data_IF_461716108300
#
_entry.id   IF_461716108300
#
_cell.length_a   1.000
_cell.length_b   1.000
_cell.length_c   1.000
_cell.angle_alpha   90.00
_cell.angle_beta   90.00
_cell.angle_gamma   90.00
#
_symmetry.space_group_name_H-M   'P 1'
#
loop_
_entity.id
_entity.type
_entity.pdbx_description
1 polymer ?
#
# COMPACT_ATOMS: atom_id res chain seq x y z
N UNK A 1 -12.64 -16.17 13.10
CA UNK A 1 -12.91 -14.60 13.11
C UNK A 1 -11.69 -14.13 13.97
N UNK A 2 -11.01 -13.61 12.58
CA UNK A 2 -10.30 -12.37 13.69
C UNK A 2 -10.26 -11.45 14.00
N UNK A 3 -10.01 -11.24 15.64
CA UNK A 3 -10.47 -10.26 16.95
C UNK A 3 -9.74 -8.83 16.28
N UNK A 4 -10.15 -8.07 15.66
CA UNK A 4 -10.19 -7.10 14.69
C UNK A 4 -10.65 -6.09 15.72
N UNK A 5 -9.47 -5.60 16.48
CA UNK A 5 -9.33 -4.11 17.21
C UNK A 5 -9.33 -2.71 16.60
N UNK A 6 -10.54 -2.05 16.62
CA UNK A 6 -10.50 -0.56 16.46
C UNK A 6 -9.18 0.32 16.87
N UNK A 7 -8.78 1.27 16.06
CA UNK A 7 -7.80 2.17 16.48
C UNK A 7 -8.51 3.40 17.16
N UNK A 8 -8.80 3.87 18.03
CA UNK A 8 -9.47 5.54 18.10
C UNK A 8 -8.15 6.23 17.40
N UNK A 9 -8.38 6.56 16.10
CA UNK A 9 -7.16 7.43 15.61
C UNK A 9 -7.85 8.47 15.27
N UNK A 10 -7.27 9.72 14.60
CA UNK A 10 -8.03 10.53 13.65
C UNK A 10 -8.46 9.91 12.46
N UNK A 11 -10.14 10.20 12.66
CA UNK A 11 -10.61 9.48 11.18
C UNK A 11 -10.08 9.89 9.79
N UNK A 12 -9.42 9.11 9.22
CA UNK A 12 -8.86 9.09 7.56
C UNK A 12 -9.84 9.23 6.94
N UNK A 13 -9.54 10.28 5.71
CA UNK A 13 -10.42 10.29 4.79
C UNK A 13 -10.25 8.71 3.32
N UNK A 14 -8.76 9.15 3.67
CA UNK A 14 -8.51 7.61 2.92
C UNK A 14 -6.99 7.37 3.13
N UNK A 15 -7.04 6.52 3.96
CA UNK A 15 -5.64 5.80 4.88
C UNK A 15 -5.36 4.85 3.52
N UNK A 16 -4.21 4.82 3.56
CA UNK A 16 -3.65 4.35 2.75
C UNK A 16 -1.69 4.20 2.77
N UNK A 17 -1.22 3.23 2.44
CA UNK A 17 0.54 3.05 2.71
C UNK A 17 0.45 2.25 3.96
N UNK A 18 -0.09 1.58 4.37
CA UNK A 18 0.59 1.43 5.93
C UNK A 18 1.93 0.53 5.80
N UNK A 19 2.85 0.83 6.46
CA UNK A 19 4.23 0.39 6.58
C UNK A 19 4.67 0.42 7.84
N UNK A 20 5.35 -1.04 8.34
CA UNK A 20 5.57 -1.07 9.54
C UNK A 20 7.73 -1.11 8.90
N UNK A 21 8.28 0.07 9.99
CA UNK A 21 9.53 -0.12 9.68
C UNK A 21 10.57 0.68 11.34
N UNK A 22 11.58 0.34 11.47
CA UNK A 22 12.52 0.88 12.93
C UNK A 22 11.58 1.36 13.52
N UNK A 23 10.92 -0.07 13.82
CA UNK A 23 9.89 -0.30 15.66
C UNK A 23 8.69 0.76 15.57
N UNK A 24 8.28 1.18 14.46
CA UNK A 24 7.05 1.68 14.34
C UNK A 24 6.14 1.69 13.54
N UNK A 25 4.99 1.77 13.03
CA UNK A 25 4.18 1.96 11.80
C UNK A 25 3.96 3.95 11.38
N UNK A 26 4.10 3.64 10.07
CA UNK A 26 3.64 4.72 9.67
C UNK A 26 2.57 4.63 7.93
N UNK A 27 1.64 5.09 7.72
CA UNK A 27 0.79 5.74 7.31
C UNK A 27 0.37 7.00 6.36
N UNK A 28 -0.20 6.78 5.01
CA UNK A 28 -0.48 8.17 5.03
C UNK A 28 -2.50 8.74 4.69
N UNK A 29 -2.93 9.58 5.16
CA UNK A 29 -4.23 10.21 4.43
C UNK A 29 -3.76 10.94 3.00
N UNK A 30 -4.25 10.31 2.16
CA UNK A 30 -3.98 11.18 0.97
C UNK A 30 -4.57 12.24 0.54
N UNK A 31 -5.91 11.76 0.61
CA UNK A 31 -6.86 13.31 0.30
C UNK A 31 -6.12 14.54 1.62
N UNK A 32 -6.08 14.19 3.02
CA UNK A 32 -5.77 15.33 3.81
C UNK A 32 -4.42 16.14 3.65
N UNK A 33 -3.52 14.86 2.66
CA UNK A 33 -2.39 15.21 2.54
C UNK A 33 -1.17 14.69 3.85
N UNK A 34 -1.75 13.70 5.03
CA UNK A 34 -1.09 13.72 5.96
C UNK A 34 -0.21 12.76 5.86
N UNK A 35 1.08 12.49 6.92
CA UNK A 35 1.97 11.53 6.97
C UNK A 35 1.69 11.10 8.76
N UNK A 36 1.21 10.21 9.36
CA UNK A 36 1.04 9.56 10.42
C UNK A 36 2.19 8.59 10.81
N UNK A 37 2.78 9.08 12.04
CA UNK A 37 3.70 7.78 12.97
C UNK A 37 3.43 7.62 13.58
N UNK A 38 3.50 6.12 14.15
CA UNK A 38 3.14 5.67 15.13
C UNK A 38 4.23 4.67 16.12
N UNK A 39 4.70 4.98 17.41
CA UNK A 39 5.01 3.34 17.85
C UNK A 39 4.35 2.41 18.03
N UNK A 40 5.77 0.85 17.60
CA UNK A 40 4.40 -0.06 18.25
C UNK A 40 3.90 -0.42 18.88
N UNK A 41 4.32 -0.07 20.13
CA UNK A 41 4.41 -0.68 21.28
C UNK A 41 2.59 0.52 21.94
N UNK A 42 2.35 1.23 20.99
CA UNK A 42 1.28 2.18 21.06
C UNK A 42 -0.04 1.79 20.43
N UNK A 43 0.19 0.82 19.55
CA UNK A 43 -0.78 0.37 18.29
C UNK A 43 -2.15 0.14 18.75
N UNK A 44 -1.97 -0.81 19.96
CA UNK A 44 -3.56 -1.60 20.65
C UNK A 44 -4.01 -0.50 21.57
N UNK A 45 -3.12 0.63 21.98
CA UNK A 45 -3.39 1.24 22.84
C UNK A 45 -3.09 2.80 22.55
N UNK A 46 -3.12 3.48 21.53
CA UNK A 46 -3.26 4.87 20.42
C UNK A 46 -3.12 5.54 21.71
N UNK A 47 -2.64 6.60 21.82
CA UNK A 47 -2.68 8.00 22.84
C UNK A 47 -2.54 9.28 21.69
N UNK A 48 -3.51 9.55 21.54
CA UNK A 48 -3.44 11.09 20.53
C UNK A 48 -2.15 12.27 20.49
N UNK A 49 -1.15 11.96 22.09
CA UNK A 49 0.00 12.47 22.13
C UNK A 49 1.67 11.83 21.44
N UNK A 50 0.85 10.66 21.18
CA UNK A 50 2.13 9.87 20.79
C UNK A 50 1.96 9.50 19.30
N UNK A 51 1.12 9.82 18.16
CA UNK A 51 0.68 10.01 17.11
C UNK A 51 1.26 11.19 16.71
N UNK A 52 2.57 10.77 15.61
CA UNK A 52 3.44 11.66 15.23
C UNK A 52 2.21 12.11 14.29
N UNK A 53 2.21 13.42 13.45
CA UNK A 53 1.83 13.98 11.95
C UNK A 53 2.63 14.70 11.33
N UNK A 54 2.56 15.21 10.05
CA UNK A 54 3.78 15.93 9.41
C UNK A 54 2.73 16.25 8.13
N UNK A 55 2.37 17.56 7.76
CA UNK A 55 1.72 17.61 6.71
C UNK A 55 2.43 17.80 4.81
N UNK A 56 1.69 17.01 4.45
CA UNK A 56 2.22 16.73 3.31
C UNK A 56 2.62 18.05 2.32
N UNK A 57 3.59 18.00 1.59
CA UNK A 57 2.98 19.27 0.18
C UNK A 57 2.25 18.51 -1.07
N UNK A 58 1.97 17.52 -0.82
CA UNK A 58 1.24 16.78 -2.08
C UNK A 58 0.49 15.13 -2.01
N UNK A 59 -0.39 15.12 -2.60
CA UNK A 59 -1.20 13.88 -2.57
C UNK A 59 -0.72 12.68 -2.78
N UNK A 60 0.52 12.64 -1.58
CA UNK A 60 1.51 10.80 -1.27
C UNK A 60 0.25 10.26 -1.78
N UNK A 61 0.70 8.97 -2.55
CA UNK A 61 -0.41 7.80 -2.83
C UNK A 61 0.54 6.69 -1.94
N UNK A 62 2.10 6.92 -1.85
CA UNK A 62 2.71 5.92 -1.66
C UNK A 62 4.20 6.44 -0.44
N UNK A 63 4.25 5.90 0.82
CA UNK A 63 5.53 6.15 1.61
C UNK A 63 6.25 5.09 1.97
N UNK A 64 7.91 5.22 1.44
CA UNK A 64 8.36 4.18 1.19
C UNK A 64 9.90 4.32 2.66
N UNK A 65 9.55 2.94 3.69
CA UNK A 65 11.36 3.14 4.44
C UNK A 65 12.27 3.40 3.86
N UNK A 66 13.13 4.16 4.69
CA UNK A 66 14.39 3.90 3.93
C UNK A 66 15.34 3.37 4.83
N UNK A 67 16.42 2.52 4.54
CA UNK A 67 17.71 2.00 5.48
C UNK A 67 17.61 2.63 6.84
N UNK A 68 17.92 4.04 6.44
CA UNK A 68 18.32 5.47 7.39
C UNK A 68 16.40 5.76 8.53
N UNK A 69 16.78 5.38 9.75
CA UNK A 69 16.12 5.94 10.54
C UNK A 69 15.17 7.01 10.08
N UNK A 70 13.79 7.41 10.67
CA UNK A 70 13.45 8.72 10.25
C UNK A 70 13.83 8.77 8.66
N UNK A 71 13.95 8.55 7.98
CA UNK A 71 13.76 8.88 6.44
C UNK A 71 13.24 8.01 5.97
N UNK A 72 12.21 8.95 5.03
CA UNK A 72 10.95 7.99 4.12
C UNK A 72 11.18 8.56 2.19
N UNK A 73 10.90 7.53 1.75
CA UNK A 73 10.12 8.16 0.19
C UNK A 73 9.10 8.35 0.02
N UNK A 74 8.57 9.40 -0.64
CA UNK A 74 7.00 9.80 -1.01
C UNK A 74 6.66 9.82 -2.15
N UNK A 75 6.01 9.27 -2.70
CA UNK A 75 5.63 9.60 -4.13
C UNK A 75 4.01 9.91 -4.16
N UNK A 76 3.75 11.16 -4.95
CA UNK A 76 2.04 11.55 -5.36
C UNK A 76 1.93 12.38 -6.52
N UNK A 77 1.38 13.45 -6.41
CA UNK A 77 0.74 14.14 -8.18
C UNK A 77 2.06 14.59 -8.88
N UNK A 78 2.80 15.10 -8.23
CA UNK A 78 4.24 16.67 -8.98
C UNK A 78 5.33 15.55 -8.63
N UNK A 79 5.25 14.38 -8.19
CA UNK A 79 6.70 12.95 -8.68
C UNK A 79 7.15 12.50 -7.19
N UNK A 80 8.13 12.93 -7.20
CA UNK A 80 8.92 11.97 -5.66
C UNK A 80 9.76 12.73 -4.61
N UNK A 81 9.58 12.91 -3.30
CA UNK A 81 9.98 13.65 -1.91
C UNK A 81 10.86 12.67 -1.36
N UNK A 82 11.69 13.17 -0.42
CA UNK A 82 13.06 12.45 0.47
C UNK A 82 12.16 13.00 1.80
N UNK A 83 11.54 12.30 2.83
CA UNK A 83 11.28 13.12 3.73
C UNK A 83 12.77 12.76 4.80
N UNK A 84 12.99 13.62 5.56
CA UNK A 84 13.76 13.23 6.56
C UNK A 84 13.64 14.10 7.95
N UNK A 85 13.16 13.71 8.84
CA UNK A 85 11.96 14.31 9.83
C UNK A 85 10.77 14.71 9.70
N UNK A 86 11.03 15.68 9.34
CA UNK A 86 10.14 16.43 9.23
C UNK A 86 10.00 17.36 7.66
N UNK A 87 11.01 17.52 7.37
CA UNK A 87 11.59 18.19 6.35
C UNK A 87 11.15 17.42 5.13
N UNK A 88 9.97 17.52 4.06
CA UNK A 88 9.95 17.06 2.68
C UNK A 88 10.54 18.15 1.79
N UNK A 89 11.62 17.56 0.97
CA UNK A 89 12.45 17.51 -0.22
C UNK A 89 12.40 17.15 -1.33
N UNK A 90 11.43 17.86 -2.37
CA UNK A 90 11.20 17.34 -3.67
C UNK A 90 12.56 17.08 -4.63
N UNK A 91 12.65 16.05 -5.49
CA UNK A 91 13.68 15.64 -6.00
C UNK A 91 13.65 14.41 -7.41
N UNK A 92 12.06 14.66 -7.42
CA UNK A 92 11.98 13.86 -8.85
C UNK A 92 10.58 14.33 -9.44
N UNK A 93 10.79 14.52 -10.42
CA UNK A 93 9.54 15.23 -11.69
C UNK A 93 8.21 13.86 -11.67
N UNK A 94 7.21 13.91 -11.70
CA UNK A 94 6.34 13.12 -12.65
C UNK A 94 6.57 13.02 -13.58
N UNK A 95 6.51 11.78 -14.66
CA UNK A 95 6.83 11.37 -15.89
C UNK A 95 5.45 11.46 -16.28
N UNK A 96 4.37 11.98 -16.00
CA UNK A 96 2.71 12.03 -16.33
C UNK A 96 2.32 13.35 -16.11
N UNK A 97 1.35 13.79 -16.82
CA UNK A 97 -0.29 14.77 -16.55
C UNK A 97 -0.54 14.67 -15.09
N UNK A 98 0.15 15.19 -14.23
CA UNK A 98 -0.01 15.58 -12.71
C UNK A 98 -1.49 16.38 -12.26
N UNK A 99 -2.11 16.94 -13.34
CA UNK A 99 -3.52 17.01 -13.38
C UNK A 99 -4.37 16.10 -13.39
N UNK A 100 -4.30 15.17 -14.08
CA UNK A 100 -4.91 13.99 -14.98
C UNK A 100 -4.21 12.26 -13.93
N UNK A 101 -3.09 12.32 -13.12
CA UNK A 101 -2.93 11.49 -12.59
C UNK A 101 -1.71 11.30 -11.51
N UNK A 102 -1.43 10.66 -10.79
CA UNK A 102 -0.85 10.41 -9.56
C UNK A 102 -0.09 9.05 -9.43
N UNK A 103 1.02 8.95 -8.69
CA UNK A 103 1.67 8.31 -7.69
C UNK A 103 0.72 7.32 -6.91
N UNK A 104 0.44 6.06 -6.79
CA UNK A 104 -0.57 5.63 -5.81
C UNK A 104 -0.05 4.48 -5.39
N UNK A 105 0.31 3.03 -5.90
CA UNK A 105 0.85 2.22 -4.69
C UNK A 105 1.88 1.81 -5.18
N UNK A 106 2.67 1.55 -4.10
CA UNK A 106 4.33 1.35 -4.55
C UNK A 106 5.09 0.60 -3.41
N UNK A 107 6.07 -0.27 -3.79
CA UNK A 107 6.78 -0.85 -2.66
C UNK A 107 8.72 -1.27 -3.41
N UNK A 108 9.37 -1.23 -2.62
CA UNK A 108 10.98 -1.35 -3.20
C UNK A 108 10.74 -2.92 -2.89
N UNK A 109 11.78 -3.09 -4.19
CA UNK A 109 12.54 -4.31 -4.49
C UNK A 109 13.27 -4.81 -3.36
N UNK A 110 14.24 -5.85 -2.99
CA UNK A 110 15.21 -6.25 -2.37
C UNK A 110 16.43 -5.26 -2.76
N UNK A 111 16.77 -4.61 -3.61
CA UNK A 111 18.14 -3.84 -4.06
C UNK A 111 17.56 -2.57 -4.19
N UNK A 112 16.60 -2.22 -3.49
CA UNK A 112 15.74 -0.60 -3.14
C UNK A 112 15.41 0.29 -4.30
N UNK A 113 14.94 -0.71 -5.55
CA UNK A 113 14.52 -0.06 -6.08
C UNK A 113 13.19 0.19 -5.92
N UNK A 114 12.55 1.62 -6.87
CA UNK A 114 11.40 2.08 -6.31
C UNK A 114 10.40 1.78 -7.30
N UNK A 115 8.91 0.51 -6.89
CA UNK A 115 8.09 0.24 -8.12
C UNK A 115 6.92 1.03 -7.11
N UNK A 116 6.15 1.65 -8.45
CA UNK A 116 5.36 2.72 -7.98
C UNK A 116 4.02 2.39 -9.29
N UNK A 117 2.98 2.29 -8.56
CA UNK A 117 1.62 2.17 -9.68
C UNK A 117 1.27 3.82 -9.65
N UNK A 118 0.66 4.05 -11.40
CA UNK A 118 -0.02 5.34 -10.85
C UNK A 118 -2.17 4.76 -10.87
N UNK A 119 -2.45 6.10 -11.09
CA UNK A 119 -4.05 5.95 -11.05
C UNK A 119 -4.17 7.08 -12.23
N UNK A 120 -5.53 6.80 -12.74
CA UNK A 120 -5.77 8.05 -13.78
C UNK A 120 -6.85 8.79 -13.16
N UNK A 121 -7.35 9.62 -12.69
CA UNK A 121 -8.84 10.32 -12.11
C UNK A 121 -9.56 9.85 -13.21
N UNK A 122 -10.05 10.40 -14.32
CA UNK A 122 -10.57 9.71 -15.54
C UNK A 122 -10.78 8.15 -15.33
N UNK A 123 -12.42 7.57 -16.08
CA UNK A 123 -12.17 6.26 -16.31
C UNK A 123 -11.75 5.76 -16.94
N UNK A 124 -11.58 6.44 -18.64
CA UNK A 124 -11.24 6.41 -19.94
C UNK A 124 -10.08 7.64 -20.19
N UNK A 125 -9.31 7.57 -21.07
CA UNK A 125 -8.73 6.29 -21.23
C UNK A 125 -7.86 5.42 -19.93
N UNK A 126 -7.64 4.22 -20.02
CA UNK A 126 -6.58 3.55 -19.44
C UNK A 126 -5.29 3.64 -19.82
N UNK A 127 -5.16 5.37 -18.98
CA UNK A 127 -3.57 5.75 -18.93
C UNK A 127 -2.76 5.49 -17.57
N UNK A 128 -2.82 4.60 -17.14
CA UNK A 128 -1.88 4.83 -15.56
C UNK A 128 -1.41 3.43 -16.20
N UNK A 129 -0.18 3.19 -15.04
CA UNK A 129 1.05 2.79 -15.67
C UNK A 129 2.02 1.97 -14.13
N UNK A 130 2.71 1.25 -14.20
CA UNK A 130 3.55 0.87 -13.33
C UNK A 130 5.08 1.46 -13.81
N UNK A 131 5.70 2.42 -13.03
CA UNK A 131 6.95 2.25 -12.99
C UNK A 131 7.96 1.48 -12.33
N UNK A 132 8.91 1.68 -12.37
CA UNK A 132 10.39 1.04 -11.42
C UNK A 132 10.97 2.68 -11.66
N UNK A 133 11.53 3.50 -10.77
CA UNK A 133 12.48 4.46 -10.63
C UNK A 133 13.62 4.14 -9.94
N UNK A 134 14.51 4.44 -10.64
CA UNK A 134 16.32 3.96 -10.88
C UNK A 134 17.07 5.40 -11.03
N UNK A 135 17.66 5.88 -10.45
CA UNK A 135 18.72 6.84 -11.05
C UNK A 135 18.17 8.18 -11.58
N UNK A 136 17.07 8.46 -10.82
CA UNK A 136 16.32 9.94 -11.36
C UNK A 136 15.27 9.45 -12.35
N UNK A 137 15.19 8.16 -12.36
CA UNK A 137 14.56 8.20 -13.80
C UNK A 137 13.47 7.48 -13.58
N UNK A 138 11.66 7.44 -13.95
CA UNK A 138 10.94 6.40 -13.73
C UNK A 138 10.78 5.51 -15.27
N UNK A 139 10.39 4.22 -15.29
CA UNK A 139 11.26 3.71 -16.19
C UNK A 139 9.46 2.75 -16.40
N UNK A 140 8.94 2.86 -17.59
CA UNK A 140 8.00 2.06 -17.46
C UNK A 140 7.61 0.92 -18.05
N UNK A 141 6.91 -0.04 -16.88
CA UNK A 141 7.21 -1.48 -16.51
C UNK A 141 5.90 -1.76 -17.40
N UNK A 142 4.59 -1.81 -17.14
CA UNK A 142 3.25 -1.97 -17.55
C UNK A 142 2.84 -0.54 -17.91
N UNK A 143 2.06 -0.45 -18.96
CA UNK A 143 0.93 0.26 -19.31
C UNK A 143 -0.33 -0.02 -19.44
N UNK A 144 -1.53 0.58 -19.60
CA UNK A 144 -2.74 0.47 -19.98
C UNK A 144 -3.85 -0.23 -18.57
N UNK A 145 -2.93 0.57 -17.47
CA UNK A 145 -3.85 0.78 -15.77
C UNK A 145 -4.73 1.78 -16.08
N UNK A 146 -5.59 1.72 -15.12
CA UNK A 146 -6.26 2.54 -14.71
C UNK A 146 -6.34 2.97 -13.30
N UNK A 147 -6.22 2.43 -11.97
CA UNK A 147 -6.08 2.45 -11.08
C UNK A 147 -4.95 1.40 -10.68
N UNK A 148 -3.39 1.14 -10.68
CA UNK A 148 -2.63 0.04 -10.63
C UNK A 148 -2.58 0.13 -8.62
N UNK A 149 -2.39 -1.22 -8.41
CA UNK A 149 -2.79 -1.22 -6.57
C UNK A 149 -1.96 -2.56 -6.43
N UNK A 150 -2.00 -2.88 -5.09
CA UNK A 150 -2.05 -4.12 -4.84
C UNK A 150 -0.53 -4.76 -4.85
N UNK A 151 -0.06 -4.04 -5.47
CA UNK A 151 1.70 -4.28 -5.73
C UNK A 151 2.80 -4.79 -4.38
N UNK A 152 2.66 -6.01 -4.62
CA UNK A 152 3.71 -6.92 -3.65
C UNK A 152 4.79 -7.82 -3.95
N UNK A 153 5.86 -7.64 -3.67
CA UNK A 153 7.00 -8.78 -3.94
C UNK A 153 7.06 -10.32 -3.44
N UNK A 154 7.26 -11.37 -3.51
CA UNK A 154 6.91 -12.56 -2.65
C UNK A 154 8.24 -12.55 -1.88
N UNK A 155 8.19 -13.48 -0.59
CA UNK A 155 9.39 -13.41 0.04
C UNK A 155 10.97 -13.59 -1.16
N UNK A 156 10.64 -14.33 -1.66
CA UNK A 156 11.96 -15.08 -2.16
C UNK A 156 12.52 -13.88 -3.54
N UNK A 157 11.67 -12.99 -3.75
CA UNK A 157 12.11 -11.69 -4.90
C UNK A 157 12.02 -12.31 -5.76
N UNK A 158 11.09 -13.58 -6.44
CA UNK A 158 11.24 -13.91 -7.92
C UNK A 158 9.64 -14.11 -8.97
N UNK A 159 8.57 -13.28 -8.18
CA UNK A 159 7.53 -13.42 -8.18
C UNK A 159 6.89 -11.91 -7.51
N UNK A 160 6.19 -11.10 -8.50
CA UNK A 160 5.47 -9.22 -8.28
C UNK A 160 3.98 -9.81 -8.77
N UNK A 161 3.30 -9.09 -7.61
CA UNK A 161 1.70 -9.46 -7.88
C UNK A 161 1.22 -7.43 -7.71
N UNK A 162 0.35 -7.57 -8.69
CA UNK A 162 -0.09 -6.44 -8.94
C UNK A 162 -1.78 -6.16 -9.16
N UNK A 163 -2.47 -5.30 -8.80
CA UNK A 163 -4.05 -5.44 -9.08
C UNK A 163 -3.87 -4.51 -9.69
N UNK A 164 -5.55 -4.19 -10.62
CA UNK A 164 -6.07 -3.09 -11.28
C UNK A 164 -7.18 -2.77 -10.50
N UNK A 165 -7.47 -1.96 -9.90
CA UNK A 165 -8.76 -1.68 -9.02
C UNK A 165 -10.07 -1.83 -9.50
N UNK A 166 -9.89 -0.93 -11.02
CA UNK A 166 -10.73 -0.59 -12.05
C UNK A 166 -11.29 -1.21 -13.10
N UNK A 167 -10.23 -2.42 -13.42
CA UNK A 167 -10.47 -3.58 -14.05
C UNK A 167 -10.40 -5.02 -13.40
N UNK A 168 -10.85 -4.62 -12.05
CA UNK A 168 -10.67 -5.56 -11.56
C UNK A 168 -10.11 -6.69 -11.17
N UNK A 169 -9.16 -7.30 -11.34
CA UNK A 169 -8.24 -7.74 -11.49
C UNK A 169 -6.85 -8.02 -10.98
N UNK A 170 -6.23 -9.51 -10.64
CA UNK A 170 -4.80 -9.40 -9.71
C UNK A 170 -4.32 -9.78 -11.10
N UNK A 171 -2.72 -9.65 -11.19
CA UNK A 171 -1.69 -10.27 -12.38
C UNK A 171 -0.55 -10.90 -10.70
N UNK A 172 -0.01 -12.11 -11.41
CA UNK A 172 1.20 -12.39 -10.90
C UNK A 172 2.13 -12.50 -12.12
N UNK A 173 3.48 -11.66 -11.63
CA UNK A 173 4.52 -11.87 -12.81
C UNK A 173 5.77 -12.53 -11.97
N UNK A 174 6.45 -13.65 -13.03
CA UNK A 174 7.96 -13.98 -12.53
C UNK A 174 8.76 -12.46 -12.93
N UNK A 175 9.83 -12.31 -11.69
CA UNK A 175 10.46 -11.04 -11.61
C UNK A 175 11.91 -11.76 -11.34
N UNK A 176 12.81 -10.93 -12.25
CA UNK A 176 14.07 -10.83 -12.15
C UNK A 176 14.89 -9.86 -11.58
N UNK A 177 14.95 -9.99 -10.50
CA UNK A 177 15.80 -8.86 -9.44
C UNK A 177 17.06 -8.21 -10.05
N UNK A 178 18.05 -8.78 -10.90
CA UNK A 178 19.19 -8.27 -11.64
C UNK A 178 18.66 -7.48 -12.21
N UNK A 179 17.73 -7.36 -13.34
CA UNK A 179 17.46 -6.66 -14.08
C UNK A 179 15.90 -5.78 -13.66
N UNK A 180 15.57 -5.87 -12.52
CA UNK A 180 13.97 -5.34 -13.00
C UNK A 180 13.31 -5.90 -14.04
N UNK A 181 13.45 -6.76 -14.81
CA UNK A 181 12.29 -7.16 -15.82
C UNK A 181 11.23 -7.84 -14.77
N UNK A 182 9.46 -7.91 -15.56
CA UNK A 182 8.36 -8.11 -15.07
C UNK A 182 8.42 -9.42 -16.62
N UNK A 183 7.74 -10.96 -16.30
CA UNK A 183 8.09 -11.75 -17.28
C UNK A 183 6.55 -12.81 -17.16
N UNK A 184 5.94 -13.39 -17.73
CA UNK A 184 4.92 -14.41 -17.65
C UNK A 184 4.06 -14.03 -16.97
N UNK A 185 3.02 -12.76 -17.66
CA UNK A 185 1.91 -12.58 -17.00
C UNK A 185 0.99 -13.49 -16.51
N UNK A 186 0.20 -13.49 -15.80
CA UNK A 186 -0.57 -14.18 -15.49
C UNK A 186 -1.77 -13.94 -14.37
N UNK A 187 -3.01 -14.15 -15.35
CA UNK A 187 -4.41 -13.48 -14.69
C UNK A 187 -4.50 -14.46 -13.51
N UNK A 188 -4.08 -14.35 -12.21
CA UNK A 188 -4.15 -15.06 -11.03
C UNK A 188 -5.92 -15.04 -10.64
N UNK A 189 -6.72 -13.44 -10.46
CA UNK A 189 -8.08 -13.37 -9.97
C UNK A 189 -8.46 -12.40 -11.06
N UNK A 190 -10.13 -12.77 -11.86
CA UNK A 190 -10.61 -11.65 -11.96
C UNK A 190 -12.18 -11.81 -11.19
N UNK A 191 -12.41 -10.50 -10.70
CA UNK A 191 -13.67 -10.25 -9.73
C UNK A 191 -14.85 -10.08 -10.73
N UNK A 192 -16.07 -10.14 -9.97
CA UNK A 192 -17.70 -10.55 -11.28
C UNK A 192 -18.23 -8.97 -10.94
N UNK A 193 -19.02 -9.42 -11.31
CA UNK A 193 -19.88 -7.45 -11.35
C UNK A 193 -20.44 -7.63 -9.99
N UNK A 194 -20.85 -6.53 -9.82
CA UNK A 194 -20.91 -5.94 -8.14
C UNK A 194 -19.71 -4.59 -7.78
N UNK A 195 -19.77 -4.10 -6.95
CA UNK A 195 -18.61 -3.49 -6.36
C UNK A 195 -17.50 -3.89 -5.68
N UNK A 196 -17.23 -5.02 -4.88
CA UNK A 196 -15.93 -5.52 -4.73
C UNK A 196 -15.14 -5.31 -5.71
N UNK A 197 -13.80 -4.77 -5.34
CA UNK A 197 -12.56 -4.84 -5.82
C UNK A 197 -11.62 -4.71 -5.15
N UNK A 198 -10.09 -5.30 -6.39
CA UNK A 198 -8.64 -5.17 -5.00
C UNK A 198 -8.49 -3.88 -4.94
N UNK A 199 -7.91 -4.29 -3.70
CA UNK A 199 -6.73 -2.20 -3.58
C UNK A 199 -5.64 -2.86 -3.56
N UNK A 200 -4.87 -2.27 -2.27
CA UNK A 200 -3.79 -2.65 -1.50
C UNK A 200 -3.55 -3.72 -0.81
N UNK A 201 -2.13 -4.58 -1.11
CA UNK A 201 -2.18 -5.54 -0.62
C UNK A 201 0.14 -5.76 0.23
N UNK A 202 0.22 -7.18 0.57
CA UNK A 202 1.33 -7.06 1.05
C UNK A 202 1.37 -8.82 1.25
N UNK A 203 2.77 -9.20 1.22
CA UNK A 203 2.97 -10.52 1.26
C UNK A 203 3.23 -11.02 2.61
N UNK A 204 2.72 -12.13 3.67
CA UNK A 204 3.46 -12.68 4.54
C UNK A 204 4.51 -13.56 4.59
N UNK A 205 5.11 -13.53 5.32
CA UNK A 205 6.21 -14.37 5.58
C UNK A 205 6.52 -15.99 5.27
N UNK A 206 5.32 -16.54 5.15
CA UNK A 206 4.59 -17.88 4.71
C UNK A 206 4.78 -17.77 3.09
N UNK A 207 5.01 -16.52 2.54
CA UNK A 207 4.24 -16.71 1.10
C UNK A 207 3.32 -16.45 0.66
N UNK A 208 2.18 -15.84 1.66
CA UNK A 208 0.74 -15.73 1.35
C UNK A 208 0.87 -14.20 1.25
N UNK A 209 -0.17 -13.70 -0.30
CA UNK A 209 -0.08 -12.86 -0.60
C UNK A 209 -1.60 -12.13 0.00
N UNK A 210 -1.61 -11.30 0.37
CA UNK A 210 -3.19 -10.96 1.37
C UNK A 210 -3.50 -9.29 0.75
N UNK A 211 -4.86 -9.02 -0.01
CA UNK A 211 -5.56 -7.95 -1.06
C UNK A 211 -6.06 -7.29 -0.22
N UNK A 212 -6.66 -6.51 0.27
CA UNK A 212 -7.58 -5.66 0.58
C UNK A 212 -8.39 -5.16 -0.79
N UNK A 213 -10.07 -6.11 0.02
CA UNK A 213 -11.23 -5.58 -1.28
C UNK A 213 -12.09 -4.55 -0.86
N UNK A 214 -11.75 -3.63 -1.29
CA UNK A 214 -12.80 -2.24 -1.39
C UNK A 214 -14.26 -2.65 -1.48
N UNK A 215 -15.33 -2.18 -0.57
CA UNK A 215 -16.31 -2.62 -0.99
C UNK A 215 -16.70 -3.49 -0.56
N UNK A 216 -15.82 -4.48 0.10
CA UNK A 216 -16.01 -6.14 -0.31
C UNK A 216 -15.79 -6.48 1.48
N UNK A 217 -16.03 -5.85 2.25
CA UNK A 217 -15.67 -5.94 3.65
C UNK A 217 -14.60 -7.41 4.40
N UNK A 218 -13.35 -7.45 3.56
CA UNK A 218 -12.18 -8.57 3.37
C UNK A 218 -11.25 -8.09 3.18
N UNK A 219 -10.01 -9.15 3.38
CA UNK A 219 -8.82 -9.68 2.86
C UNK A 219 -8.82 -10.81 2.07
N UNK A 220 -8.45 -10.98 0.77
CA UNK A 220 -8.67 -11.97 0.20
C UNK A 220 -7.05 -12.64 0.28
N UNK A 221 -6.90 -13.68 0.50
CA UNK A 221 -5.12 -14.82 0.76
C UNK A 221 -4.87 -15.54 -0.37
N UNK A 222 -3.87 -15.74 -1.27
CA UNK A 222 -3.74 -16.16 -2.23
C UNK A 222 -2.27 -16.56 -2.08
N UNK A 223 -2.18 -17.68 -2.66
CA UNK A 223 -0.40 -18.54 -2.12
C UNK A 223 0.38 -17.91 -3.32
N UNK A 224 1.28 -17.57 -3.12
CA UNK A 224 2.64 -17.36 -3.94
C UNK A 224 2.74 -17.80 -4.97
N UNK A 225 1.82 -18.95 -5.71
CA UNK A 225 1.29 -19.11 -7.44
C UNK A 225 0.15 -18.58 -7.32
N UNK A 226 -0.63 -18.07 -6.61
CA UNK A 226 -2.06 -16.90 -6.92
C UNK A 226 -2.69 -17.96 -7.10
N UNK A 227 -3.05 -19.24 -6.10
CA UNK A 227 -3.99 -20.07 -5.79
C UNK A 227 -5.04 -19.08 -4.57
N UNK A 228 -6.31 -18.93 -4.63
CA UNK A 228 -7.05 -18.28 -3.70
C UNK A 228 -7.28 -19.66 -2.71
N UNK A 229 -7.06 -18.81 -1.82
CA UNK A 229 -6.98 -19.69 -0.31
C UNK A 229 -8.21 -19.23 0.96
N UNK A 230 -8.07 -18.00 0.93
CA UNK A 230 -9.66 -18.22 1.98
C UNK A 230 -9.57 -16.30 1.70
N UNK A 231 -10.73 -15.99 2.66
CA UNK A 231 -11.02 -14.72 2.62
C UNK A 231 -11.49 -14.64 4.23
N UNK A 232 -10.90 -13.27 4.51
CA UNK A 232 -10.92 -12.97 6.34
C UNK A 232 -11.43 -11.67 6.30
N UNK A 233 -12.79 -12.04 6.71
CA UNK A 233 -13.46 -10.52 7.14
C UNK A 233 -13.52 -9.83 8.10
N UNK A 234 -13.72 -8.11 7.71
CA UNK A 234 -13.27 -6.78 8.19
C UNK A 234 -14.41 -6.65 8.56
N UNK A 235 -14.61 -5.86 9.62
CA UNK A 235 -15.36 -4.97 10.01
C UNK A 235 -15.49 -3.40 9.38
N UNK A 236 -14.62 -3.28 8.41
CA UNK A 236 -14.46 -2.14 7.25
C UNK A 236 -14.99 -2.18 6.07
N UNK A 237 -15.97 -1.43 5.46
CA UNK A 237 -16.55 -1.54 4.49
C UNK A 237 -15.73 -1.28 3.34
N UNK A 238 -14.83 -0.51 3.61
CA UNK A 238 -13.78 -0.23 2.32
C UNK A 238 -11.95 -0.20 2.57
N UNK A 239 -11.67 -1.67 3.22
CA UNK A 239 -10.01 -1.65 3.60
C UNK A 239 -9.61 -1.15 2.13
N UNK A 240 -8.12 -0.33 2.38
CA UNK A 240 -7.54 -0.44 1.30
C UNK A 240 -6.23 -0.83 1.18
N UNK A 241 -5.51 -1.09 2.29
CA UNK A 241 -4.40 -1.53 2.35
C UNK A 241 -4.00 -2.75 3.53
N UNK A 242 -3.52 -4.26 3.65
CA UNK A 242 -2.88 -4.63 4.97
C UNK A 242 -1.40 -4.42 4.84
N UNK A 243 -0.95 -4.39 6.09
CA UNK A 243 0.63 -4.45 6.72
C UNK A 243 0.77 -5.16 7.94
N UNK A 244 1.74 -6.16 7.85
CA UNK A 244 2.21 -6.87 8.79
C UNK A 244 3.62 -6.47 9.61
N UNK A 245 3.72 -6.51 10.85
CA UNK A 245 4.65 -5.49 11.76
C UNK A 245 4.46 -6.09 13.56
N UNK A 246 5.10 -5.44 13.92
CA UNK A 246 5.54 -5.36 15.05
C UNK A 246 6.23 -6.54 15.76
N UNK A 247 6.61 -6.42 17.31
CA UNK A 247 7.79 -6.45 17.93
C UNK A 247 8.48 -8.18 17.08
N UNK A 248 7.20 -8.82 17.61
CA UNK A 248 7.10 -10.35 16.77
C UNK A 248 7.04 -10.71 15.51
N UNK A 249 6.19 -10.01 14.70
CA UNK A 249 6.18 -9.49 13.36
C UNK A 249 4.43 -10.28 13.34
N UNK A 250 3.83 -10.22 14.34
CA UNK A 250 2.34 -11.39 14.39
C UNK A 250 1.49 -9.95 14.18
N UNK A 251 1.76 -8.60 14.10
CA UNK A 251 0.35 -7.65 14.33
C UNK A 251 0.03 -7.95 12.53
N UNK A 252 -1.69 -7.51 12.32
CA UNK A 252 -1.50 -7.54 11.00
C UNK A 252 -2.48 -5.44 11.21
N UNK A 253 -2.06 -4.88 10.58
CA UNK A 253 -3.14 -3.59 10.14
C UNK A 253 -3.60 -3.29 9.23
N UNK A 254 -4.71 -2.73 8.86
CA UNK A 254 -5.57 -2.41 7.87
C UNK A 254 -5.77 -1.31 7.99
N UNK A 255 -5.36 -0.32 6.91
CA UNK A 255 -6.28 0.94 6.16
C UNK A 255 -7.24 1.11 5.57
N UNK A 256 -8.13 1.58 5.46
CA UNK A 256 -9.51 2.01 5.04
C UNK A 256 -9.82 3.25 5.03
N UNK A 257 -10.15 3.41 3.69
CA UNK A 257 -11.06 5.00 3.40
C UNK A 257 -12.57 4.88 3.94
N UNK A 258 -13.06 6.29 3.76
CA UNK A 258 -13.84 6.63 4.79
C UNK A 258 -15.25 5.62 4.04
N UNK A 259 -15.96 5.07 5.50
CA UNK A 259 -17.25 4.73 5.29
C UNK A 259 -18.17 5.67 4.19
N UNK A 260 -18.92 5.28 3.82
CA UNK A 260 -20.42 5.94 3.82
C UNK A 260 -22.00 5.31 3.52
N UNK A 261 -22.62 6.31 3.48
CA UNK A 261 -24.07 5.59 3.63
C UNK A 261 -24.78 4.36 2.97
N UNK A 262 -24.03 3.69 1.87
CA UNK A 262 -24.43 3.06 1.01
C UNK A 262 -23.19 1.59 1.62
N UNK A 263 -22.28 2.07 2.10
CA UNK A 263 -21.00 1.04 2.64
C UNK A 263 -20.63 1.45 3.74
N UNK A 264 -21.47 1.44 5.12
CA UNK A 264 -20.93 1.77 6.42
C UNK A 264 -20.15 0.70 6.88
N UNK A 265 -19.41 0.89 7.69
CA UNK A 265 -18.52 0.24 8.64
C UNK A 265 -19.49 -0.93 9.52
N UNK A 266 -18.99 -1.87 9.97
CA UNK A 266 -20.05 -2.28 10.80
C UNK A 266 -20.08 -2.13 12.37
N UNK A 267 -21.25 -2.23 13.22
CA UNK A 267 -21.81 -1.63 14.10
C UNK A 267 -20.39 -1.45 15.20
N UNK A 268 -19.74 -0.72 16.14
CA UNK A 268 -18.63 -0.56 16.70
C UNK A 268 -17.72 0.07 16.11
N UNK A 269 -17.51 0.37 14.87
CA UNK A 269 -16.50 0.50 13.72
C UNK A 269 -16.78 1.93 13.43
N UNK A 270 -17.90 2.82 13.46
CA UNK A 270 -17.92 4.42 13.50
C UNK A 270 -16.92 4.79 12.91
N UNK A 271 -16.64 5.58 11.58
CA UNK A 271 -15.41 6.70 11.74
C UNK A 271 -14.34 6.11 12.16
N UNK A 272 -14.23 4.60 12.06
CA UNK A 272 -12.66 3.79 12.18
C UNK A 272 -12.29 3.63 10.78
N UNK A 273 -10.87 4.11 10.56
CA UNK A 273 -9.92 4.01 9.39
C UNK A 273 -9.18 3.57 9.49
N UNK A 274 -8.42 2.21 11.04
CA UNK A 274 -7.89 1.56 11.14
C UNK A 274 -8.28 0.42 12.06
N UNK A 275 -7.95 -1.28 11.93
CA UNK A 275 -7.89 -2.12 12.59
C UNK A 275 -6.64 -2.66 12.78
N UNK A 276 -6.54 -3.42 14.28
CA UNK A 276 -5.09 -4.09 14.16
C UNK A 276 -5.63 -5.30 14.74
N UNK A 277 -5.09 -6.70 14.38
CA UNK A 277 -4.91 -7.63 15.29
C UNK A 277 -3.82 -8.51 15.30
N UNK A 278 -3.63 -9.13 16.49
CA UNK A 278 -2.69 -10.15 16.47
C UNK A 278 -3.10 -11.55 15.70
N UNK A 279 -2.03 -12.21 15.03
CA UNK A 279 -2.37 -12.90 14.07
C UNK A 279 -1.23 -14.59 14.38
N UNK A 280 -1.30 -15.51 13.74
CA UNK A 280 -0.66 -16.53 13.62
C UNK A 280 0.21 -16.31 12.44
N UNK A 281 0.42 -15.15 11.46
CA UNK A 281 1.00 -15.32 10.28
C UNK A 281 1.88 -14.06 11.00
N UNK A 282 3.24 -14.04 10.26
CA UNK A 282 4.58 -13.29 10.42
C UNK A 282 4.53 -12.57 9.57
N UNK A 283 4.99 -11.52 9.66
CA UNK A 283 5.96 -10.20 8.40
C UNK A 283 6.82 -10.73 7.66
N UNK A 284 6.57 -10.81 6.52
CA UNK A 284 7.76 -10.42 5.83
C UNK A 284 8.64 -9.36 5.83
N UNK A 285 9.78 -9.18 6.15
CA UNK A 285 10.69 -7.86 6.42
C UNK A 285 10.31 -6.90 5.20
N UNK A 286 10.25 -5.52 5.66
CA UNK A 286 9.96 -4.22 3.91
C UNK A 286 11.08 -4.09 4.06
N UNK A 287 11.19 -4.54 2.41
CA UNK A 287 12.45 -3.64 1.78
C UNK A 287 12.37 -2.35 1.55
N UNK A 288 13.78 -1.84 1.77
CA UNK A 288 13.92 -0.37 2.17
C UNK A 288 14.42 0.17 0.52
N UNK A 289 12.96 1.18 0.18
CA UNK A 289 13.82 2.00 -1.01
C UNK A 289 15.40 2.84 -0.61
N UNK A 290 15.93 2.66 -1.68
CA UNK A 290 17.23 3.66 -1.85
C UNK A 290 17.06 5.18 -2.49
N UNK A 291 16.96 5.48 -1.29
CA UNK A 291 16.48 7.36 -1.74
C UNK A 291 17.34 7.54 -3.16
N UNK A 292 18.51 7.18 -3.44
CA UNK A 292 19.31 7.51 -4.07
C UNK A 292 18.59 7.66 -5.75
N UNK A 293 18.13 6.61 -5.81
CA UNK A 293 17.29 6.86 -6.99
C UNK A 293 15.93 8.01 -7.27
N UNK A 294 15.71 8.57 -6.19
CA UNK A 294 14.93 9.79 -6.68
C UNK A 294 16.07 10.95 -7.45
N UNK A 295 17.36 10.59 -7.25
CA UNK A 295 18.52 12.00 -7.99
C UNK A 295 19.28 11.19 -8.88
#
# INVERSE_FOLDING_TARGET
>A
MMPWQALPLPACSLAESPRYAHGGWAWVDINQRVLYRLNQHDIFKPKPQNLHTLQLPDEMGCVLPTAKADTWVALGRQGGWLIEGDTCTHQLNAPFDSGKHRFNDGRADTVGRIWISTLVDARSPATAALYCIESGKAELKIADLIVGNGLAFSPKGDSVFLSDTRHKCIWRFDYTVETGELSNQQLIKQYSEGTARPDGACFSADGSYWVAILEGYRLDRFSERGEFIESVELPLAKPTMPCFGGEQGNVLLVCSAQADEKFPNAPGFENISLVACETGFKALHENFADATHLA
#
